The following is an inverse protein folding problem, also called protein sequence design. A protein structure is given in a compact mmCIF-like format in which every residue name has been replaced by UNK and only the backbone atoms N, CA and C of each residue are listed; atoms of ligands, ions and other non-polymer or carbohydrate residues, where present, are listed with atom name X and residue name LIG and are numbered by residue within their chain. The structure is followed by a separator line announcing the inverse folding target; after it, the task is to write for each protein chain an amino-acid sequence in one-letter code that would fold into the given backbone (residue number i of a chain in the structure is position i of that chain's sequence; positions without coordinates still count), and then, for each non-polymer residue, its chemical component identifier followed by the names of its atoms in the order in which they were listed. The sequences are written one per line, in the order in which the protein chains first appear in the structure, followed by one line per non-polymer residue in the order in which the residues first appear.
data_IF_602976039685
#
_entry.id   IF_602976039685
#
_cell.length_a   1.000
_cell.length_b   1.000
_cell.length_c   1.000
_cell.angle_alpha   90.00
_cell.angle_beta   90.00
_cell.angle_gamma   90.00
#
_symmetry.space_group_name_H-M   'P 1'
#
loop_
_entity.id
_entity.type
_entity.pdbx_description
1 polymer ?
#
# COMPACT_ATOMS: atom_id res chain seq x y z
N UNK A 1 -14.84 -12.46 0.42
CA UNK A 1 -14.68 -11.69 -0.86
C UNK A 1 -13.88 -13.19 -1.97
N UNK A 2 -14.17 -13.59 -3.27
CA UNK A 2 -13.29 -14.59 -3.53
C UNK A 2 -12.57 -13.78 -4.49
N UNK A 3 -11.26 -13.48 -4.68
CA UNK A 3 -10.49 -12.77 -6.03
C UNK A 3 -10.16 -13.30 -6.96
N UNK A 4 -10.71 -12.64 -8.01
CA UNK A 4 -10.53 -12.86 -9.11
C UNK A 4 -8.93 -12.50 -9.50
N UNK A 5 -8.94 -13.37 -10.59
CA UNK A 5 -7.03 -13.88 -10.70
C UNK A 5 -6.27 -12.43 -10.60
N UNK A 6 -6.98 -11.36 -11.08
CA UNK A 6 -6.12 -9.81 -11.18
C UNK A 6 -6.34 -9.30 -9.78
N UNK A 7 -7.31 -9.48 -8.70
CA UNK A 7 -6.92 -9.59 -7.71
C UNK A 7 -6.02 -9.89 -6.95
N UNK A 8 -5.77 -10.89 -6.83
CA UNK A 8 -5.11 -12.24 -6.56
C UNK A 8 -3.39 -11.51 -7.23
N UNK A 9 -3.07 -10.98 -8.19
CA UNK A 9 -1.74 -10.81 -8.27
C UNK A 9 -1.39 -9.17 -7.38
N UNK A 10 -3.08 -8.53 -7.15
CA UNK A 10 -2.40 -7.22 -5.86
C UNK A 10 -1.71 -7.74 -4.87
N UNK A 11 -2.96 -8.70 -4.51
CA UNK A 11 -2.52 -9.39 -2.82
C UNK A 11 -1.33 -9.94 -2.99
N UNK A 12 -0.87 -10.74 -4.08
CA UNK A 12 1.05 -11.22 -4.04
C UNK A 12 1.98 -9.93 -4.00
N UNK A 13 1.57 -9.06 -4.53
CA UNK A 13 2.52 -7.74 -4.51
C UNK A 13 2.49 -7.23 -3.58
N UNK A 14 1.37 -7.18 -2.91
CA UNK A 14 1.12 -6.38 -1.66
C UNK A 14 2.11 -7.58 -0.25
N UNK A 15 1.70 -8.59 -0.62
CA UNK A 15 2.59 -9.65 0.09
C UNK A 15 3.89 -9.82 -0.02
N UNK A 16 3.87 -9.25 -1.45
CA UNK A 16 5.62 -9.17 -1.48
C UNK A 16 6.58 -7.99 -0.76
N UNK A 17 5.94 -6.69 -0.26
CA UNK A 17 6.35 -5.68 -0.04
C UNK A 17 7.73 -5.72 0.91
N UNK A 18 7.76 -6.47 1.99
CA UNK A 18 8.84 -6.51 2.91
C UNK A 18 9.70 -6.85 2.71
N UNK A 19 9.77 -7.78 1.44
CA UNK A 19 10.85 -8.14 0.81
C UNK A 19 11.55 -7.74 -0.47
N UNK A 20 11.10 -6.61 -0.48
CA UNK A 20 11.84 -5.42 -1.36
C UNK A 20 11.58 -4.30 -0.87
N UNK A 21 11.38 -3.72 0.67
CA UNK A 21 11.58 -2.40 1.13
C UNK A 21 11.81 -2.23 2.55
N UNK A 22 13.31 -2.84 2.88
CA UNK A 22 13.22 -2.57 4.34
C UNK A 22 12.55 -1.89 5.08
N UNK A 23 12.36 -2.10 5.93
CA UNK A 23 11.42 -1.17 6.98
C UNK A 23 10.25 -1.57 6.84
N UNK A 24 9.82 -2.01 5.97
CA UNK A 24 8.23 -2.16 5.84
C UNK A 24 7.39 -3.48 6.36
N UNK A 25 6.77 -2.93 7.27
CA UNK A 25 5.38 -3.81 7.91
C UNK A 25 4.33 -4.29 7.10
N UNK A 26 3.59 -5.41 7.05
CA UNK A 26 2.47 -4.76 6.77
C UNK A 26 1.63 -5.40 7.78
N UNK A 27 0.08 -5.02 7.38
CA UNK A 27 -0.80 -5.15 8.45
C UNK A 27 -2.20 -5.64 7.92
N UNK A 28 -3.39 -5.09 8.30
CA UNK A 28 -4.89 -5.52 7.10
C UNK A 28 -4.33 -5.04 6.04
N UNK A 29 -5.16 -5.83 5.09
CA UNK A 29 -5.36 -5.74 3.68
C UNK A 29 -6.51 -6.02 2.70
N UNK A 30 -7.44 -5.11 1.82
CA UNK A 30 -8.17 -6.09 1.22
C UNK A 30 -8.40 -5.34 -0.48
N UNK A 31 -8.56 -6.31 -1.07
CA UNK A 31 -8.85 -5.78 -2.74
C UNK A 31 -10.18 -5.32 -2.97
N UNK A 32 -10.66 -4.61 -3.46
CA UNK A 32 -11.92 -4.01 -3.75
C UNK A 32 -12.25 -4.18 -4.79
N UNK A 33 -13.27 -4.50 -5.79
CA UNK A 33 -13.40 -4.47 -7.77
C UNK A 33 -13.12 -3.17 -7.42
N UNK A 34 -13.30 -2.08 -7.13
CA UNK A 34 -12.50 -1.05 -7.92
C UNK A 34 -11.20 -0.10 -7.19
N UNK A 35 -11.03 -0.64 -5.91
CA UNK A 35 -9.74 0.27 -4.80
C UNK A 35 -9.42 -0.88 -4.06
N UNK A 36 -8.52 -0.35 -3.40
CA UNK A 36 -7.65 -1.45 -2.42
C UNK A 36 -7.73 -0.35 -1.29
N UNK A 37 -7.76 -1.25 -0.18
CA UNK A 37 -7.17 -0.66 1.32
C UNK A 37 -5.97 -1.46 2.12
N UNK A 38 -5.10 -0.60 2.62
CA UNK A 38 -3.96 -1.51 3.14
C UNK A 38 -3.07 -1.02 4.39
N UNK A 39 -3.31 -1.28 5.46
CA UNK A 39 -2.35 -0.63 6.54
C UNK A 39 -0.92 -1.37 6.73
N UNK A 40 0.05 -0.18 6.99
CA UNK A 40 1.72 -0.88 6.54
C UNK A 40 2.57 0.16 7.96
N UNK A 41 3.26 -0.56 8.42
CA UNK A 41 3.98 0.19 8.95
C UNK A 41 5.14 0.50 8.46
N UNK A 42 5.85 2.01 8.88
CA UNK A 42 7.47 2.20 8.12
C UNK A 42 7.90 2.60 9.50
N UNK A 43 9.35 0.91 9.43
CA UNK A 43 10.16 1.65 10.99
C UNK A 43 11.63 2.54 10.34
N UNK A 44 11.92 3.46 10.93
CA UNK A 44 12.84 4.38 10.74
C UNK A 44 14.09 3.49 11.34
N UNK A 45 14.80 3.37 9.89
CA UNK A 45 16.53 2.62 10.74
C UNK A 45 17.16 3.19 11.81
N UNK A 46 17.40 2.68 12.98
CA UNK A 46 17.90 3.66 13.99
C UNK A 46 19.34 3.50 13.70
N UNK A 47 19.85 4.69 14.13
CA UNK A 47 20.98 5.52 13.70
C UNK A 47 22.50 4.75 14.03
N UNK A 48 22.36 3.15 13.79
CA UNK A 48 23.62 2.80 13.40
C UNK A 48 23.28 1.20 12.74
N UNK A 49 22.27 1.28 11.86
CA UNK A 49 22.04 0.26 10.79
C UNK A 49 22.62 0.59 9.47
N UNK A 50 22.97 -0.74 8.83
CA UNK A 50 23.81 0.20 7.17
C UNK A 50 22.76 0.57 6.24
N UNK A 51 22.99 1.21 5.69
CA UNK A 51 21.67 2.16 4.43
C UNK A 51 21.53 0.80 2.99
N UNK A 52 20.58 0.18 3.17
CA UNK A 52 19.59 -0.56 2.17
C UNK A 52 19.26 0.66 1.55
N UNK A 53 19.94 0.49 0.27
CA UNK A 53 19.15 0.76 -0.95
C UNK A 53 18.21 2.28 -0.76
N UNK A 54 18.80 2.94 -0.39
CA UNK A 54 18.00 4.63 -0.04
C UNK A 54 17.52 4.89 -1.93
N UNK A 55 16.45 4.67 -1.79
CA UNK A 55 15.91 5.25 -3.46
C UNK A 55 15.15 6.43 -3.48
N UNK A 56 16.17 7.71 -3.84
CA UNK A 56 15.49 8.95 -3.92
C UNK A 56 14.52 9.62 -2.88
N UNK A 57 15.04 10.51 -2.17
CA UNK A 57 14.75 12.01 -1.55
C UNK A 57 14.58 12.72 -2.54
N UNK A 58 13.38 12.92 -2.99
CA UNK A 58 13.16 14.42 -3.86
C UNK A 58 12.49 14.97 -3.16
N UNK A 59 12.37 16.00 -2.63
CA UNK A 59 12.92 17.56 -2.12
C UNK A 59 11.08 17.57 -2.34
N UNK A 60 10.05 17.95 -1.39
CA UNK A 60 8.68 18.13 -1.19
C UNK A 60 7.73 17.76 -0.18
N UNK A 61 7.77 18.57 1.04
CA UNK A 61 7.02 18.27 2.27
C UNK A 61 7.54 17.57 3.55
N UNK A 62 7.59 18.28 4.31
CA UNK A 62 7.80 18.09 5.74
C UNK A 62 6.63 17.50 6.49
N UNK A 63 7.02 16.24 7.03
CA UNK A 63 7.08 15.88 8.24
C UNK A 63 7.43 14.04 8.63
N UNK A 64 8.47 13.78 9.16
CA UNK A 64 8.47 12.70 10.30
C UNK A 64 9.22 11.30 9.63
N UNK A 65 9.77 10.36 9.85
CA UNK A 65 11.16 10.48 11.13
C UNK A 65 12.59 10.02 10.09
N UNK A 66 13.43 10.86 9.68
CA UNK A 66 14.62 11.15 8.59
C UNK A 66 15.42 9.31 9.30
N UNK A 67 14.96 8.69 7.98
CA UNK A 67 16.13 7.34 8.34
C UNK A 67 14.91 6.07 7.41
N UNK A 68 13.63 6.05 7.41
CA UNK A 68 12.80 4.99 6.62
C UNK A 68 12.83 5.07 5.43
N UNK A 69 12.48 4.14 4.85
CA UNK A 69 11.61 4.17 3.71
C UNK A 69 10.48 4.82 3.24
N UNK A 70 10.34 6.12 2.34
CA UNK A 70 9.29 6.63 2.55
C UNK A 70 7.98 5.88 1.36
N UNK A 71 6.84 6.30 2.01
CA UNK A 71 5.62 5.78 1.95
C UNK A 71 5.48 5.90 0.07
N UNK A 72 5.97 6.93 -0.21
CA UNK A 72 5.43 7.30 -1.81
C UNK A 72 6.55 5.88 -2.61
N UNK A 73 7.36 5.76 -2.49
CA UNK A 73 8.46 4.65 -2.95
C UNK A 73 7.89 3.56 -2.76
N UNK A 74 7.42 3.03 -1.73
CA UNK A 74 6.56 1.50 -1.23
C UNK A 74 5.62 1.62 -2.46
N UNK A 75 4.51 2.74 -2.16
CA UNK A 75 3.07 2.91 -2.90
C UNK A 75 3.72 2.65 -4.56
N UNK A 76 4.56 3.60 -5.16
CA UNK A 76 4.92 3.50 -6.53
C UNK A 76 5.34 1.65 -6.74
N UNK A 77 6.18 1.63 -6.32
CA UNK A 77 6.43 0.01 -6.28
C UNK A 77 5.20 -0.80 -6.62
N UNK A 78 4.38 -0.44 -4.98
CA UNK A 78 3.03 -1.75 -5.49
C UNK A 78 2.53 -1.31 -6.69
N UNK A 79 2.65 -0.27 -7.59
CA UNK A 79 1.37 0.14 -8.04
C UNK A 79 2.33 -0.40 -9.49
N UNK A 80 3.09 -0.08 -9.98
CA UNK A 80 3.81 -0.63 -10.71
C UNK A 80 4.16 -1.93 -11.10
N UNK A 81 4.96 -2.84 -9.79
CA UNK A 81 4.50 -4.13 -10.20
C UNK A 81 3.28 -4.60 -10.21
N UNK A 82 2.41 -4.40 -9.71
CA UNK A 82 0.61 -5.06 -9.89
C UNK A 82 0.34 -4.67 -11.08
N UNK A 83 0.68 -3.59 -11.86
CA UNK A 83 0.24 -3.01 -13.08
C UNK A 83 0.66 -3.93 -14.17
N UNK A 84 2.14 -3.69 -14.06
CA UNK A 84 2.83 -5.04 -15.09
C UNK A 84 2.28 -5.97 -15.38
N UNK A 85 2.00 -6.97 -14.06
CA UNK A 85 1.45 -8.36 -14.00
C UNK A 85 0.33 -8.34 -14.54
N UNK A 86 -0.44 -7.43 -13.86
CA UNK A 86 -1.91 -7.06 -14.62
C UNK A 86 -1.88 -6.98 -16.14
N UNK A 87 -1.03 -6.27 -16.73
CA UNK A 87 -1.14 -5.83 -18.35
C UNK A 87 -0.48 -7.37 -19.46
N UNK A 88 0.17 -7.70 -18.45
CA UNK A 88 1.16 -8.42 -18.50
C UNK A 88 -0.36 -10.29 -19.40
N UNK A 89 -0.70 -10.31 -18.28
CA UNK A 89 -2.09 -11.45 -17.94
C UNK A 89 -3.56 -10.57 -19.37
N UNK A 90 -3.66 -9.49 -19.29
CA UNK A 90 -4.57 -8.64 -20.02
C UNK A 90 -4.42 -8.56 -21.81
N UNK A 91 -2.72 -8.94 -22.26
CA UNK A 91 -1.93 -8.54 -23.18
C UNK A 91 -2.38 -7.24 -23.62
N UNK A 92 -2.40 -6.11 -22.31
CA UNK A 92 -2.89 -4.62 -22.87
C UNK A 92 -1.66 -3.66 -22.39
N UNK A 93 -0.46 -4.04 -22.77
CA UNK A 93 0.88 -3.52 -21.74
C UNK A 93 1.05 -1.73 -21.83
N UNK A 94 1.41 -1.25 -20.81
CA UNK A 94 1.27 -0.01 -20.91
C UNK A 94 -0.55 0.57 -20.43
N UNK A 95 -1.41 -0.15 -20.24
CA UNK A 95 -2.86 0.57 -20.70
C UNK A 95 -3.05 0.81 -18.64
N UNK A 96 -3.95 1.48 -18.48
CA UNK A 96 -3.45 2.35 -16.92
C UNK A 96 -4.16 1.01 -16.39
N UNK A 97 -3.92 0.67 -15.12
CA UNK A 97 -4.10 0.15 -14.09
C UNK A 97 -5.07 0.73 -12.82
N UNK A 98 -4.08 1.73 -12.58
CA UNK A 98 -4.51 2.41 -10.97
C UNK A 98 -4.92 4.10 -11.56
N UNK A 99 -5.91 4.94 -10.91
CA UNK A 99 -6.08 6.03 -10.95
C UNK A 99 -4.67 6.85 -10.17
N UNK A 100 -4.50 8.23 -10.80
CA UNK A 100 -3.03 8.82 -10.51
C UNK A 100 -3.30 9.45 -8.87
N UNK A 101 -2.50 8.94 -7.87
CA UNK A 101 -2.30 9.27 -6.89
C UNK A 101 -3.08 8.65 -5.54
N UNK A 102 -2.74 8.87 -4.26
CA UNK A 102 -3.42 7.73 -3.56
C UNK A 102 -3.54 8.69 -1.99
N UNK A 103 -4.61 7.70 -1.23
CA UNK A 103 -5.09 8.73 -0.36
C UNK A 103 -4.09 7.77 0.98
N UNK A 104 -3.53 8.73 2.18
CA UNK A 104 -2.71 8.15 3.20
C UNK A 104 -3.21 8.72 4.34
N UNK A 105 -2.70 8.06 5.41
CA UNK A 105 -3.75 8.64 6.37
C UNK A 105 -2.44 8.02 7.61
N UNK A 106 -2.05 8.74 8.54
CA UNK A 106 -0.92 8.41 9.77
C UNK A 106 -1.95 7.80 11.16
N UNK A 107 -1.98 6.42 11.22
CA UNK A 107 -2.28 6.52 12.13
C UNK A 107 -1.80 6.49 13.47
N UNK A 108 -2.28 7.33 14.59
CA UNK A 108 -1.72 7.90 15.88
C UNK A 108 -2.06 7.41 16.48
N UNK A 109 -3.20 6.38 16.71
CA UNK A 109 -3.57 5.65 18.32
C UNK A 109 -4.38 4.33 18.02
N UNK A 110 -4.10 3.44 19.21
CA UNK A 110 -4.58 2.12 19.27
C UNK A 110 -5.95 2.03 18.76
N UNK A 111 -7.21 3.15 18.57
CA UNK A 111 -8.00 2.71 18.74
C UNK A 111 -8.36 3.71 17.12
N UNK A 112 -7.74 4.27 16.60
CA UNK A 112 -7.70 4.97 14.87
C UNK A 112 -7.37 3.14 14.39
N UNK A 113 -6.10 2.69 14.73
CA UNK A 113 -5.79 1.49 14.15
C UNK A 113 -6.72 0.46 13.94
N UNK A 114 -7.15 -0.01 15.43
CA UNK A 114 -8.62 -0.80 15.61
C UNK A 114 -9.45 -0.42 14.33
N UNK A 115 -9.99 0.54 14.51
CA UNK A 115 -11.52 1.38 13.50
C UNK A 115 -10.72 0.55 12.23
N UNK A 116 -9.29 1.14 11.63
CA UNK A 116 -9.24 0.82 9.91
C UNK A 116 -9.08 -0.83 10.39
N UNK A 117 -8.61 -1.28 10.92
CA UNK A 117 -8.53 -2.92 10.90
C UNK A 117 -10.26 -3.83 10.84
N UNK A 118 -10.70 -3.12 11.64
CA UNK A 118 -12.04 -3.45 12.12
C UNK A 118 -12.29 -2.96 10.55
N UNK A 119 -12.86 -1.78 9.73
CA UNK A 119 -13.38 -1.46 8.78
C UNK A 119 -12.89 -2.81 7.46
N UNK A 120 -11.58 -2.97 7.75
CA UNK A 120 -11.19 -3.41 6.29
C UNK A 120 -11.77 -5.13 6.34
N UNK A 121 -11.74 -5.60 7.66
CA UNK A 121 -11.83 -6.89 7.89
C UNK A 121 -13.60 -6.87 7.06
N UNK A 122 -14.17 -5.84 7.95
CA UNK A 122 -16.07 -6.22 7.42
C UNK A 122 -16.32 -5.41 6.22
N UNK A 123 -15.38 -5.10 5.27
CA UNK A 123 -15.57 -4.59 4.11
C UNK A 123 -15.70 -5.33 2.87
N UNK A 124 -15.69 -6.64 3.09
CA UNK A 124 -16.75 -7.95 2.10
C UNK A 124 -18.07 -7.73 2.17
N UNK A 125 -18.80 -6.85 2.94
CA UNK A 125 -20.35 -7.44 3.47
C UNK A 125 -20.89 -5.93 3.07
N UNK A 126 -19.84 -4.66 3.43
CA UNK A 126 -20.75 -3.28 3.48
C UNK A 126 -20.71 -2.53 2.33
N UNK A 127 -20.26 -2.79 0.55
CA UNK A 127 -19.98 -2.24 -0.07
C UNK A 127 -21.38 -1.03 -0.75
N UNK A 128 -22.33 -1.05 0.17
CA UNK A 128 -23.28 -0.13 0.10
C UNK A 128 -22.81 0.72 0.89
N UNK A 129 -22.75 1.27 1.55
CA UNK A 129 -23.04 2.29 3.10
C UNK A 129 -21.67 3.11 3.19
N UNK A 130 -20.64 3.42 3.59
CA UNK A 130 -19.71 4.05 3.71
C UNK A 130 -18.59 4.78 2.91
N UNK A 131 -18.74 5.53 2.07
CA UNK A 131 -17.96 6.21 1.24
C UNK A 131 -17.48 7.09 2.87
N UNK A 132 -16.00 7.03 2.56
CA UNK A 132 -14.81 7.60 3.70
C UNK A 132 -14.88 8.90 2.82
N UNK A 133 -15.88 9.74 3.73
CA UNK A 133 -15.81 11.40 3.47
C UNK A 133 -14.54 11.95 3.83
N UNK A 134 -13.83 12.84 2.74
CA UNK A 134 -12.54 13.72 3.17
C UNK A 134 -12.62 14.32 4.63
#
# INVERSE_FOLDING_TARGET
MILNPLGKIVQLVWEGLPGHYAGVGLDAFVVMPNHVHGVMWLMGVDEGGEAGVGVNARAGQRTAPTGGVELSTVVRGLKSYAAKEINCCRQTPGAPVWQRGYYDHIVRDDADLARIREYIANNPANVATTGWRR
#
